data_IF_110098803287
#
_entry.id   IF_110098803287
#
_cell.length_a   1.000
_cell.length_b   1.000
_cell.length_c   1.000
_cell.angle_alpha   90.00
_cell.angle_beta   90.00
_cell.angle_gamma   90.00
#
_symmetry.space_group_name_H-M   'P 1'
#
loop_
_entity.id
_entity.type
_entity.pdbx_description
1 polymer ?
#
# COMPACT_ATOMS: atom_id res chain seq x y z
N UNK A 1 2.95 -3.08 -22.05
CA UNK A 1 3.72 -2.39 -20.76
C UNK A 1 3.05 -2.81 -19.60
N UNK A 2 4.01 -3.35 -18.25
CA UNK A 2 3.52 -3.77 -16.89
C UNK A 2 3.65 -2.20 -16.17
N UNK A 3 2.69 -1.51 -15.77
CA UNK A 3 2.54 -0.45 -15.20
C UNK A 3 1.77 -0.59 -13.58
N UNK A 4 2.34 -0.09 -12.29
CA UNK A 4 1.88 0.21 -11.09
C UNK A 4 1.48 1.81 -11.05
N UNK A 5 -0.05 2.00 -10.94
CA UNK A 5 -0.42 3.12 -10.68
C UNK A 5 -1.02 3.51 -9.29
N UNK A 6 -0.28 5.07 -8.45
CA UNK A 6 -0.41 5.07 -7.38
C UNK A 6 -1.87 6.10 -7.21
N UNK A 7 -3.32 5.87 -7.04
CA UNK A 7 -4.17 6.89 -6.96
C UNK A 7 -3.94 7.38 -5.55
N UNK A 8 -4.50 8.63 -5.90
CA UNK A 8 -4.54 9.59 -4.37
C UNK A 8 -5.75 10.23 -4.32
N UNK A 9 -5.88 10.22 -3.21
CA UNK A 9 -7.49 10.93 -2.85
C UNK A 9 -7.44 11.62 -1.20
N UNK A 10 -8.08 12.79 -1.05
CA UNK A 10 -8.37 13.19 0.09
C UNK A 10 -10.18 13.10 0.93
N UNK A 11 -9.90 12.44 2.21
CA UNK A 11 -11.02 12.87 2.82
C UNK A 11 -11.43 13.19 4.15
N UNK A 12 -12.18 14.11 4.82
CA UNK A 12 -12.46 14.65 5.96
C UNK A 12 -11.63 13.51 6.97
N UNK A 13 -11.66 12.73 6.76
CA UNK A 13 -10.94 11.08 8.11
C UNK A 13 -9.46 11.35 7.81
N UNK A 14 -9.43 11.73 6.31
CA UNK A 14 -7.80 11.82 6.21
C UNK A 14 -7.50 11.49 4.61
N UNK A 15 -5.86 10.94 4.46
CA UNK A 15 -5.56 11.00 3.16
C UNK A 15 -5.66 9.30 2.80
N UNK A 16 -6.09 9.28 1.91
CA UNK A 16 -5.94 7.80 0.84
C UNK A 16 -5.07 7.82 -0.53
N UNK A 17 -4.22 6.45 -0.08
CA UNK A 17 -3.84 6.20 -1.01
C UNK A 17 -3.98 4.73 -1.84
N UNK A 18 -4.72 3.86 -2.76
CA UNK A 18 -4.47 2.94 -3.25
C UNK A 18 -3.45 2.14 -4.65
N UNK A 19 -2.94 1.13 -4.90
CA UNK A 19 -2.39 0.38 -5.80
C UNK A 19 -3.55 0.20 -7.09
N UNK A 20 -2.68 0.20 -8.46
CA UNK A 20 -3.78 -0.22 -9.69
C UNK A 20 -2.08 -0.87 -10.69
N UNK A 21 -2.28 -2.39 -10.75
CA UNK A 21 -1.56 -3.03 -11.20
C UNK A 21 -0.63 -3.85 -10.61
N UNK A 22 -0.55 -4.05 -9.30
CA UNK A 22 0.44 -5.12 -8.61
C UNK A 22 -0.47 -6.36 -9.01
N UNK A 23 -1.09 -6.72 -8.76
CA UNK A 23 -1.28 -8.44 -9.86
C UNK A 23 -0.70 -8.64 -11.32
N UNK A 24 -0.30 -7.95 -11.71
CA UNK A 24 0.44 -7.70 -13.09
C UNK A 24 2.22 -8.81 -12.55
N UNK A 25 2.05 -8.24 -11.76
CA UNK A 25 4.01 -9.17 -10.91
C UNK A 25 3.39 -10.09 -10.17
N UNK A 26 2.22 -10.45 -9.61
CA UNK A 26 1.63 -11.69 -9.26
C UNK A 26 1.74 -11.50 -7.39
N UNK A 27 1.44 -9.71 -7.48
CA UNK A 27 1.57 -8.93 -5.66
C UNK A 27 -0.24 -8.83 -5.84
N UNK A 28 -0.76 -8.53 -4.12
CA UNK A 28 -2.01 -8.21 -3.93
C UNK A 28 -1.62 -6.70 -4.11
N UNK A 29 -2.86 -5.87 -4.49
CA UNK A 29 -2.90 -4.37 -4.22
C UNK A 29 -3.08 -4.13 -2.76
N UNK A 30 -2.44 -2.74 -2.25
CA UNK A 30 -1.95 -2.08 -1.43
C UNK A 30 -3.26 -1.18 -1.46
N UNK A 31 -3.52 -0.25 -0.20
CA UNK A 31 -4.73 0.69 0.37
C UNK A 31 -3.69 1.30 1.49
N UNK A 32 -3.58 2.43 1.45
CA UNK A 32 -3.84 3.14 2.65
C UNK A 32 -5.04 4.14 2.84
N UNK A 33 -5.40 3.76 4.14
CA UNK A 33 -6.85 4.37 4.08
C UNK A 33 -6.80 5.78 5.25
N UNK A 34 -7.67 6.41 5.09
CA UNK A 34 -7.98 7.38 6.69
C UNK A 34 -6.26 8.38 7.17
N UNK A 35 -5.52 7.70 6.64
CA UNK A 35 -4.01 8.08 7.17
C UNK A 35 -4.07 9.92 7.71
N UNK A 36 -3.45 10.23 8.75
CA UNK A 36 -3.19 11.38 9.19
C UNK A 36 -2.06 11.94 8.82
N UNK A 37 -1.03 11.00 7.98
CA UNK A 37 0.31 11.23 7.62
C UNK A 37 -0.27 12.67 6.38
N UNK A 38 0.75 13.17 5.87
CA UNK A 38 1.42 14.02 4.93
C UNK A 38 0.93 13.16 3.52
N UNK A 39 0.40 13.42 2.71
CA UNK A 39 0.28 12.66 1.57
C UNK A 39 1.57 12.69 0.65
N UNK A 40 2.67 13.47 0.54
CA UNK A 40 4.00 12.92 0.07
C UNK A 40 4.89 11.88 0.72
N UNK A 41 4.28 12.02 2.35
CA UNK A 41 4.98 10.77 2.70
C UNK A 41 4.63 9.64 2.36
N UNK A 42 3.37 9.44 2.41
CA UNK A 42 2.44 8.30 2.23
C UNK A 42 2.57 7.72 0.66
N UNK A 43 2.71 8.72 -0.49
CA UNK A 43 3.00 8.46 -1.82
C UNK A 43 4.59 7.44 -2.07
N UNK A 44 5.65 8.57 -1.17
CA UNK A 44 6.86 8.14 -1.08
C UNK A 44 6.39 6.59 -0.77
N UNK A 45 6.12 6.55 0.67
CA UNK A 45 6.01 4.87 1.20
C UNK A 45 5.62 4.03 0.71
N UNK A 46 4.35 4.46 0.06
CA UNK A 46 4.11 3.10 -0.81
C UNK A 46 4.25 3.12 -1.63
N UNK A 47 5.26 3.67 -2.99
CA UNK A 47 5.73 3.55 -3.95
C UNK A 47 6.82 3.01 -3.61
N UNK A 48 7.74 3.56 -2.81
CA UNK A 48 8.58 2.64 -2.09
C UNK A 48 8.34 1.30 -1.86
N UNK A 49 7.30 0.95 -0.72
CA UNK A 49 7.14 -0.49 -0.95
C UNK A 49 6.60 -1.38 -2.50
N UNK A 50 6.20 -0.78 -3.31
CA UNK A 50 5.44 -1.06 -4.40
C UNK A 50 7.18 -1.83 -5.29
N UNK A 51 7.97 -0.88 -5.02
CA UNK A 51 9.17 -1.09 -5.82
C UNK A 51 10.03 -2.39 -5.09
N UNK A 52 10.01 -2.08 -3.70
CA UNK A 52 10.67 -3.07 -3.05
C UNK A 52 9.73 -4.75 -3.40
N UNK A 53 8.84 -4.88 -2.53
CA UNK A 53 8.04 -5.91 -3.09
C UNK A 53 7.77 -6.51 -4.15
N UNK A 54 8.23 -5.86 -5.94
CA UNK A 54 8.35 -6.16 -6.85
C UNK A 54 9.45 -6.75 -6.87
N UNK A 55 10.71 -5.57 -6.79
CA UNK A 55 11.92 -5.91 -7.25
C UNK A 55 12.59 -7.26 -6.17
N UNK A 56 12.31 -7.37 -4.81
CA UNK A 56 12.53 -8.58 -4.45
C UNK A 56 11.43 -9.53 -4.41
N UNK A 57 10.97 -9.69 -4.61
CA UNK A 57 9.99 -10.43 -4.98
C UNK A 57 9.30 -11.09 -3.78
N UNK A 58 8.69 -10.18 -2.88
CA UNK A 58 8.75 -10.20 -1.55
C UNK A 58 7.18 -10.73 -1.57
N UNK A 59 6.09 -11.92 -0.61
CA UNK A 59 4.74 -11.96 -0.81
C UNK A 59 4.11 -11.33 0.84
N UNK A 60 3.89 -10.06 0.47
CA UNK A 60 3.46 -10.12 2.01
C UNK A 60 2.21 -10.49 2.63
N UNK A 61 2.23 -11.42 3.85
CA UNK A 61 1.35 -12.02 4.54
C UNK A 61 0.38 -11.35 5.33
N UNK A 62 -0.73 -11.46 5.90
CA UNK A 62 -1.46 -11.00 6.82
C UNK A 62 -0.91 -11.36 8.67
N UNK A 63 -0.47 -10.08 8.89
CA UNK A 63 0.27 -10.13 10.35
C UNK A 63 1.34 -9.96 10.50
N UNK A 64 2.21 -9.77 9.30
CA UNK A 64 4.05 -9.38 9.19
C UNK A 64 3.55 -7.81 9.43
N UNK A 65 5.09 -7.39 9.96
CA UNK A 65 5.21 -6.59 10.02
C UNK A 65 6.82 -6.22 9.78
N UNK A 66 6.41 -4.92 8.31
CA UNK A 66 7.67 -5.29 7.23
C UNK A 66 8.57 -3.69 7.96
N UNK A 67 9.48 -3.15 7.83
CA UNK A 67 10.23 -1.84 8.13
C UNK A 67 11.20 -1.71 7.13
N UNK A 68 11.15 -0.64 6.81
CA UNK A 68 11.98 -0.11 5.63
C UNK A 68 13.44 0.20 6.57
N UNK A 69 12.86 0.68 7.84
CA UNK A 69 14.27 1.26 9.00
C UNK A 69 13.68 0.57 10.27
N UNK A 70 14.32 0.88 11.83
CA UNK A 70 13.85 0.35 12.83
C UNK A 70 13.05 0.79 12.95
N UNK A 71 12.51 2.19 12.88
CA UNK A 71 11.58 3.32 13.01
C UNK A 71 10.32 3.05 12.89
N UNK A 72 10.29 2.64 11.09
CA UNK A 72 9.04 2.96 10.74
C UNK A 72 8.53 1.25 10.45
N UNK A 73 7.36 1.27 11.31
CA UNK A 73 6.72 -0.57 11.58
C UNK A 73 5.10 -0.11 10.50
N UNK A 74 5.16 -1.03 9.34
CA UNK A 74 3.69 -0.96 9.11
C UNK A 74 3.02 -1.95 9.08
N UNK A 75 1.87 -1.96 9.95
CA UNK A 75 0.66 -2.80 10.33
C UNK A 75 -0.06 -3.48 9.12
N UNK A 76 -0.14 -4.68 8.54
CA UNK A 76 -0.63 -5.22 7.08
C UNK A 76 -1.86 -6.12 7.78
N UNK A 77 -3.34 -5.55 6.95
CA UNK A 77 -4.24 -6.31 7.84
C UNK A 77 -4.54 -6.74 5.67
N UNK A 78 -5.75 -7.28 5.86
CA UNK A 78 -6.29 -7.92 3.87
C UNK A 78 -7.90 -7.63 4.66
N UNK A 79 -8.49 -6.97 3.74
CA UNK A 79 -9.68 -7.12 3.74
C UNK A 79 -10.67 -6.67 2.10
N UNK A 80 -11.82 -6.28 2.10
CA UNK A 80 -12.73 -5.83 0.88
C UNK A 80 -11.70 -4.55 0.51
N UNK A 81 -11.51 -3.85 -1.15
CA UNK A 81 -11.01 -3.43 -1.41
C UNK A 81 -11.61 -2.14 -1.07
N UNK A 82 -11.61 -0.71 -1.19
CA UNK A 82 -12.30 0.42 -0.96
C UNK A 82 -11.91 1.31 -2.68
N UNK A 83 -10.90 1.15 -2.95
CA UNK A 83 -10.50 2.26 -3.81
C UNK A 83 -9.85 1.08 -4.94
N UNK A 84 -8.86 0.20 -4.61
CA UNK A 84 -8.53 -0.72 -5.51
C UNK A 84 -9.21 -1.18 -6.19
N UNK A 85 -8.39 -1.97 -7.20
CA UNK A 85 -9.83 -2.19 -8.27
C UNK A 85 -9.64 -3.82 -8.73
N UNK A 86 -10.13 -4.37 -7.62
CA UNK A 86 -9.61 -5.84 -7.21
C UNK A 86 -10.82 -6.46 -6.07
N UNK A 87 -10.87 -7.32 -5.95
CA UNK A 87 -12.30 -7.82 -4.63
C UNK A 87 -11.55 -7.40 -3.06
N UNK A 88 -10.41 -7.75 -3.13
CA UNK A 88 -9.69 -7.91 -1.79
C UNK A 88 -8.10 -7.10 -1.46
N UNK A 89 -7.70 -6.51 -0.82
CA UNK A 89 -6.17 -5.71 -0.89
C UNK A 89 -5.86 -5.85 0.28
N UNK A 90 -4.54 -5.62 0.48
CA UNK A 90 -3.63 -5.32 1.41
C UNK A 90 -4.26 -3.67 2.52
N UNK A 91 -4.87 -3.60 3.47
CA UNK A 91 -4.60 -2.29 4.15
C UNK A 91 -3.15 -1.79 5.19
N UNK A 92 -2.37 -0.57 4.37
CA UNK A 92 -1.49 -0.71 4.96
C UNK A 92 -1.97 1.19 6.18
N UNK A 93 -1.55 0.59 7.41
CA UNK A 93 -1.24 1.20 8.30
C UNK A 93 0.27 1.77 9.09
N UNK A 94 0.18 3.25 8.61
CA UNK A 94 1.63 3.86 9.01
C UNK A 94 1.28 4.55 10.31
N UNK A 95 2.45 4.16 11.43
CA UNK A 95 2.20 4.70 12.51
C UNK A 95 3.29 5.82 12.60
#
# INVERSE_FOLDING_TARGET
MIWVFVGMGQTEQGNQLYTSGMPKFGKDEMEILNSKVDMRTLHTSLTSMCAYIIGSDVVLKYGETVGFSAEQKWQISRSKSVYAPCEFSLKIAIA
#
